data_IF_580110672749
#
_entry.id   IF_580110672749
#
_cell.length_a   1.000
_cell.length_b   1.000
_cell.length_c   1.000
_cell.angle_alpha   90.00
_cell.angle_beta   90.00
_cell.angle_gamma   90.00
#
_symmetry.space_group_name_H-M   'P 1'
#
loop_
_entity.id
_entity.type
_entity.pdbx_description
1 polymer ?
#
# COMPACT_ATOMS: atom_id res chain seq x y z
N UNK A 1 24.88 -47.65 -32.63
CA UNK A 1 24.07 -47.11 -32.91
C UNK A 1 23.97 -45.96 -31.34
N UNK A 2 25.04 -44.66 -31.45
CA UNK A 2 25.13 -44.25 -29.87
C UNK A 2 24.25 -42.73 -30.17
N UNK A 3 23.23 -42.92 -29.40
CA UNK A 3 22.19 -41.74 -28.86
C UNK A 3 23.49 -40.75 -28.42
N UNK A 4 23.59 -39.55 -29.14
CA UNK A 4 24.09 -38.29 -28.35
C UNK A 4 23.04 -37.69 -27.30
N UNK A 5 22.58 -37.96 -26.20
CA UNK A 5 22.08 -37.21 -25.21
C UNK A 5 22.28 -35.88 -25.18
N UNK A 6 22.00 -34.54 -25.68
CA UNK A 6 21.94 -33.34 -25.55
C UNK A 6 21.41 -32.72 -24.47
N UNK A 7 22.63 -32.34 -23.50
CA UNK A 7 22.15 -31.51 -21.87
C UNK A 7 22.23 -30.18 -22.54
N UNK A 8 20.68 -29.60 -22.79
CA UNK A 8 20.78 -28.00 -22.59
C UNK A 8 20.87 -27.72 -21.30
N UNK A 9 22.11 -26.99 -20.90
CA UNK A 9 22.52 -26.30 -19.64
C UNK A 9 21.52 -25.17 -19.79
N UNK A 10 20.49 -24.59 -19.24
CA UNK A 10 19.10 -23.73 -19.03
C UNK A 10 20.41 -22.69 -18.01
N UNK A 11 21.24 -21.73 -18.81
CA UNK A 11 21.71 -20.81 -17.94
C UNK A 11 20.74 -19.43 -16.99
N UNK A 12 20.57 -19.70 -16.20
CA UNK A 12 19.59 -19.14 -15.03
C UNK A 12 20.72 -17.56 -14.89
N UNK A 13 19.73 -16.57 -15.76
CA UNK A 13 20.63 -15.15 -15.89
C UNK A 13 19.97 -14.64 -14.32
N UNK A 14 21.18 -14.45 -13.97
CA UNK A 14 20.56 -13.75 -12.10
C UNK A 14 19.50 -12.78 -12.35
N UNK A 15 18.04 -12.59 -11.59
CA UNK A 15 17.28 -11.49 -11.68
C UNK A 15 18.28 -10.10 -11.58
N UNK A 16 17.98 -9.05 -12.77
CA UNK A 16 18.86 -7.86 -12.49
C UNK A 16 18.19 -7.17 -10.76
N UNK A 17 19.30 -6.85 -10.34
CA UNK A 17 18.91 -5.78 -9.15
C UNK A 17 17.94 -4.89 -9.47
N UNK A 18 16.78 -4.68 -8.49
CA UNK A 18 15.90 -4.00 -8.43
C UNK A 18 16.35 -2.96 -8.27
N UNK A 19 16.74 -1.69 -9.38
CA UNK A 19 17.08 -0.43 -8.87
C UNK A 19 15.80 0.71 -8.15
N UNK A 20 15.85 0.78 -7.06
CA UNK A 20 14.86 1.74 -6.16
C UNK A 20 15.41 3.10 -5.91
N UNK A 21 15.23 4.09 -6.14
CA UNK A 21 15.03 5.43 -5.51
C UNK A 21 14.18 6.10 -4.89
N UNK A 22 14.50 7.38 -4.42
CA UNK A 22 13.77 8.24 -3.49
C UNK A 22 13.44 9.17 -4.94
N UNK A 23 12.41 10.14 -4.83
CA UNK A 23 11.12 9.92 -5.71
C UNK A 23 11.64 11.89 -5.88
N UNK A 24 12.36 12.13 -5.50
CA UNK A 24 12.64 13.87 -4.86
C UNK A 24 13.93 13.71 -4.67
N UNK A 25 14.28 14.99 -4.83
CA UNK A 25 16.16 15.66 -4.28
C UNK A 25 16.20 15.89 -2.61
N UNK A 26 14.98 15.30 -2.04
CA UNK A 26 15.26 15.12 -0.83
C UNK A 26 15.42 14.03 -0.18
N UNK A 27 17.38 13.72 0.23
CA UNK A 27 17.60 12.30 0.87
C UNK A 27 17.76 12.34 1.82
N UNK A 28 17.31 13.29 2.97
CA UNK A 28 17.40 12.67 4.17
C UNK A 28 16.93 11.58 5.35
N UNK A 29 15.96 11.25 4.77
CA UNK A 29 16.04 9.95 4.92
C UNK A 29 17.15 8.97 5.52
N UNK A 30 17.80 8.83 4.17
CA UNK A 30 19.22 8.20 4.29
C UNK A 30 20.05 8.86 5.18
N UNK A 31 20.13 10.54 5.44
CA UNK A 31 21.29 10.81 6.64
C UNK A 31 20.50 10.89 8.03
N UNK A 32 19.47 9.92 7.98
CA UNK A 32 19.02 10.13 9.65
C UNK A 32 18.17 11.13 10.56
N UNK A 33 17.92 11.94 9.38
CA UNK A 33 17.38 13.39 9.67
C UNK A 33 15.60 13.81 8.95
N UNK A 34 14.64 12.61 9.81
CA UNK A 34 13.45 12.53 9.45
C UNK A 34 12.60 13.81 9.51
N UNK A 35 13.14 14.55 10.43
CA UNK A 35 12.47 16.03 10.49
C UNK A 35 12.50 16.71 9.74
N UNK A 36 13.38 16.87 8.36
CA UNK A 36 13.92 17.21 7.51
C UNK A 36 13.40 16.36 6.05
N UNK A 37 13.16 15.23 6.24
CA UNK A 37 12.45 14.29 5.75
C UNK A 37 10.88 14.44 5.19
N UNK A 38 10.22 14.01 6.09
CA UNK A 38 8.75 13.78 6.58
C UNK A 38 8.16 15.30 6.35
N UNK A 39 7.28 15.65 6.03
CA UNK A 39 6.67 16.50 6.04
C UNK A 39 5.93 16.28 7.43
N UNK A 40 5.45 17.89 8.34
CA UNK A 40 4.50 17.48 9.88
C UNK A 40 3.39 17.81 9.24
N UNK A 41 2.72 17.50 10.52
CA UNK A 41 0.99 17.46 10.18
C UNK A 41 0.97 18.60 11.69
N UNK A 42 -0.45 19.56 11.36
CA UNK A 42 -0.73 20.36 12.67
C UNK A 42 -1.46 18.93 13.29
N UNK A 43 -1.11 19.24 14.74
CA UNK A 43 -1.99 18.64 16.06
C UNK A 43 -2.27 19.72 16.84
N UNK A 44 -3.69 19.31 17.16
CA UNK A 44 -3.84 20.10 18.27
C UNK A 44 -4.13 18.34 19.57
N UNK A 45 -3.54 18.18 20.05
CA UNK A 45 -3.79 17.11 21.67
C UNK A 45 -3.97 18.13 22.54
N UNK A 46 -5.09 17.62 23.98
CA UNK A 46 -5.00 18.18 25.02
C UNK A 46 -4.65 20.02 25.21
N UNK A 47 -5.01 20.57 24.33
CA UNK A 47 -5.06 22.00 24.29
C UNK A 47 -3.38 22.57 23.77
N UNK A 48 -2.50 21.52 23.64
CA UNK A 48 -1.39 21.47 23.19
C UNK A 48 -1.33 21.53 21.72
N UNK A 49 -0.47 22.32 21.01
CA UNK A 49 -0.44 22.93 19.70
C UNK A 49 1.02 21.96 19.26
N UNK A 50 1.30 21.50 18.48
CA UNK A 50 2.34 20.41 17.80
C UNK A 50 2.78 20.64 16.45
N UNK A 51 3.62 20.33 15.70
CA UNK A 51 3.92 19.87 14.18
C UNK A 51 4.68 18.59 14.39
N UNK A 52 4.18 17.20 14.86
CA UNK A 52 5.08 16.07 14.39
C UNK A 52 5.33 15.66 12.88
N UNK A 53 6.48 15.60 12.69
CA UNK A 53 7.11 15.35 11.53
C UNK A 53 6.62 13.97 11.50
N UNK A 54 6.42 12.73 12.28
CA UNK A 54 6.07 11.47 12.60
C UNK A 54 4.67 11.42 11.81
N UNK A 55 4.20 11.97 11.96
CA UNK A 55 2.90 12.60 10.97
C UNK A 55 2.34 12.50 9.83
N UNK A 56 3.76 12.76 8.74
CA UNK A 56 3.86 12.46 7.88
C UNK A 56 4.78 10.97 7.44
N UNK A 57 5.08 9.84 8.61
CA UNK A 57 5.68 8.46 8.23
C UNK A 57 4.49 7.47 7.87
N UNK A 58 5.07 6.82 7.57
CA UNK A 58 3.82 5.38 7.14
C UNK A 58 3.16 4.79 8.35
N UNK A 59 1.91 4.54 8.41
CA UNK A 59 1.50 3.64 10.05
C UNK A 59 0.20 4.54 10.72
N UNK A 60 0.27 4.15 11.88
CA UNK A 60 -0.45 4.89 12.79
C UNK A 60 0.05 5.93 13.49
N UNK A 61 -0.10 7.00 12.65
CA UNK A 61 0.90 7.94 13.03
C UNK A 61 -0.10 9.55 13.04
N UNK A 62 -1.24 9.90 12.99
CA UNK A 62 -2.21 10.56 13.05
C UNK A 62 -3.52 10.45 14.14
N UNK A 63 -3.96 11.50 14.95
CA UNK A 63 -5.11 11.04 15.72
C UNK A 63 -4.97 10.94 16.67
N UNK A 64 -3.85 11.13 17.99
CA UNK A 64 -3.93 10.98 18.93
C UNK A 64 -5.30 10.87 19.85
N UNK A 65 -5.84 9.51 20.24
CA UNK A 65 -6.68 9.94 21.73
C UNK A 65 -6.23 9.25 22.73
N UNK A 66 -7.06 9.52 23.95
CA UNK A 66 -6.79 9.20 25.00
C UNK A 66 -7.34 7.73 25.51
N UNK A 67 -6.85 7.07 25.96
CA UNK A 67 -7.71 5.83 26.75
C UNK A 67 -6.89 4.94 28.12
N UNK A 68 -8.26 5.57 29.02
CA UNK A 68 -7.48 5.56 29.95
C UNK A 68 -6.26 6.20 30.65
N UNK A 69 -4.87 5.70 30.85
CA UNK A 69 -3.22 6.35 30.85
C UNK A 69 -2.86 6.41 29.55
N UNK A 70 -2.88 5.79 28.68
CA UNK A 70 -2.61 5.56 27.13
C UNK A 70 -2.92 6.66 26.29
N UNK A 71 -2.05 6.71 25.65
CA UNK A 71 -2.55 7.59 24.38
C UNK A 71 -2.14 7.26 23.17
N UNK A 72 -2.76 6.89 22.00
CA UNK A 72 -3.10 5.95 20.82
C UNK A 72 -3.73 6.64 20.04
N UNK A 73 -1.99 6.41 18.48
CA UNK A 73 -2.52 6.93 17.30
C UNK A 73 -3.33 6.29 17.03
N UNK A 74 -4.73 6.72 16.35
CA UNK A 74 -5.73 5.90 15.72
C UNK A 74 -5.78 6.16 14.31
N UNK A 75 -5.21 7.49 13.46
CA UNK A 75 -5.38 7.77 12.02
C UNK A 75 -4.61 6.79 11.33
N UNK A 76 -4.52 5.79 10.43
CA UNK A 76 -3.11 5.58 9.42
C UNK A 76 -3.19 6.39 8.47
N UNK A 77 -2.05 6.52 7.86
CA UNK A 77 -1.51 6.96 6.88
C UNK A 77 -0.98 5.89 6.22
N UNK A 78 -1.22 5.69 4.74
CA UNK A 78 -1.19 4.74 3.49
C UNK A 78 -0.14 4.91 3.12
N UNK A 79 0.70 6.05 3.17
CA UNK A 79 1.99 6.34 2.53
C UNK A 79 3.04 7.18 3.27
N UNK A 80 3.89 7.79 2.66
CA UNK A 80 4.73 8.87 3.39
C UNK A 80 4.35 10.41 2.79
N UNK A 81 4.78 11.52 3.69
CA UNK A 81 4.74 13.19 2.99
C UNK A 81 5.94 13.09 3.19
N UNK A 82 6.23 13.48 1.81
CA UNK A 82 7.76 13.84 1.74
C UNK A 82 8.00 15.44 1.72
N UNK A 83 8.81 16.29 2.15
CA UNK A 83 8.84 17.36 2.60
C UNK A 83 9.52 18.14 1.42
N UNK A 84 9.15 19.41 0.17
CA UNK A 84 10.11 19.88 -0.78
C UNK A 84 11.67 20.39 0.04
N UNK A 85 12.39 19.92 -1.09
CA UNK A 85 13.97 20.03 -0.72
C UNK A 85 14.22 21.77 -0.96
N UNK A 86 13.32 22.05 -1.99
CA UNK A 86 13.66 23.78 -2.52
C UNK A 86 12.10 24.39 -2.48
N UNK A 87 12.44 25.39 -2.24
CA UNK A 87 11.12 26.54 -2.77
C UNK A 87 11.38 28.01 -3.30
N UNK A 88 10.45 28.05 -4.29
CA UNK A 88 10.93 29.63 -4.82
C UNK A 88 10.60 31.23 -3.65
N UNK A 89 10.45 32.34 -4.29
CA UNK A 89 10.56 33.20 -3.10
C UNK A 89 9.31 33.41 -2.73
N UNK A 90 7.90 32.98 -3.40
CA UNK A 90 6.94 32.71 -3.18
C UNK A 90 6.18 31.50 -1.97
N UNK A 91 7.47 30.90 -1.93
CA UNK A 91 7.34 29.40 -1.28
C UNK A 91 6.44 28.23 -1.32
N UNK A 92 6.52 28.48 -3.00
CA UNK A 92 5.74 26.48 -3.87
C UNK A 92 7.19 26.59 -4.26
N UNK A 93 6.91 24.51 -4.11
CA UNK A 93 7.63 23.63 -4.40
C UNK A 93 8.68 23.79 -5.80
N UNK A 94 9.51 23.63 -5.65
CA UNK A 94 10.46 23.34 -6.85
C UNK A 94 10.94 21.76 -7.39
N UNK A 95 10.84 21.21 -6.55
CA UNK A 95 10.76 19.64 -6.58
C UNK A 95 10.13 18.95 -7.89
N UNK A 96 11.05 18.60 -8.59
CA UNK A 96 10.56 17.23 -9.38
C UNK A 96 10.30 15.82 -9.02
N UNK A 97 9.05 15.29 -9.82
CA UNK A 97 8.57 13.89 -8.90
C UNK A 97 9.16 13.01 -9.84
N UNK A 98 9.99 11.93 -9.62
CA UNK A 98 10.99 11.22 -10.59
C UNK A 98 10.06 9.44 -10.27
N UNK A 99 10.11 8.87 -11.16
CA UNK A 99 9.85 6.92 -10.57
C UNK A 99 10.71 6.41 -9.96
N UNK A 100 10.18 5.52 -8.58
CA UNK A 100 11.02 5.49 -8.15
C UNK A 100 12.09 4.04 -8.71
N UNK A 101 11.26 3.02 -9.92
CA UNK A 101 11.89 2.47 -10.59
C UNK A 101 11.26 2.44 -12.08
N UNK A 102 11.92 1.58 -12.59
CA UNK A 102 11.15 0.76 -13.91
C UNK A 102 10.02 0.60 -14.32
N UNK A 103 8.96 0.88 -15.00
CA UNK A 103 7.58 0.65 -14.66
C UNK A 103 6.66 1.76 -16.31
N UNK A 104 5.66 1.43 -16.01
CA UNK A 104 4.87 1.99 -16.97
C UNK A 104 3.54 2.60 -16.39
N UNK A 105 2.87 4.10 -16.33
CA UNK A 105 2.24 4.70 -16.07
C UNK A 105 0.80 4.00 -16.30
N UNK A 106 -0.15 3.74 -15.38
CA UNK A 106 -1.08 3.42 -15.84
C UNK A 106 -2.17 3.80 -14.92
N UNK A 107 -2.19 5.31 -14.54
CA UNK A 107 -3.13 5.96 -14.30
C UNK A 107 -2.46 7.26 -13.68
N UNK A 108 -3.35 8.37 -14.30
CA UNK A 108 -3.33 10.00 -14.53
C UNK A 108 -4.83 10.14 -14.32
N UNK A 109 -4.81 11.60 -12.61
CA UNK A 109 -5.59 11.93 -12.23
C UNK A 109 -5.39 13.05 -12.09
N UNK A 110 -5.94 14.33 -13.14
CA UNK A 110 -5.23 15.56 -13.38
C UNK A 110 -6.40 16.72 -12.34
N UNK A 111 -7.51 16.14 -11.98
CA UNK A 111 -8.55 16.98 -11.66
C UNK A 111 -8.80 17.19 -9.74
N UNK A 112 -7.74 18.28 -9.34
CA UNK A 112 -7.71 18.07 -7.61
C UNK A 112 -8.44 17.76 -6.89
N UNK A 113 -10.12 18.04 -7.13
CA UNK A 113 -10.93 18.16 -6.56
C UNK A 113 -12.04 16.35 -6.97
N UNK A 114 -11.22 15.42 -7.10
CA UNK A 114 -11.75 14.36 -7.23
C UNK A 114 -11.51 13.17 -5.86
N UNK A 115 -10.58 13.28 -5.48
CA UNK A 115 -9.79 12.77 -4.63
C UNK A 115 -8.91 13.65 -3.23
N UNK A 116 -8.50 13.13 -2.08
CA UNK A 116 -8.16 13.57 -1.19
C UNK A 116 -6.42 13.68 -1.98
N UNK A 117 -6.03 12.77 -2.93
CA UNK A 117 -5.09 12.60 -3.32
C UNK A 117 -4.48 14.05 -4.30
N UNK A 118 -6.13 14.64 -4.44
CA UNK A 118 -5.28 15.36 -5.75
C UNK A 118 -4.71 15.48 -7.00
N UNK A 119 -3.86 16.03 -7.77
CA UNK A 119 -3.56 15.64 -8.50
C UNK A 119 -2.61 14.38 -8.48
N UNK A 120 -2.87 13.12 -9.00
CA UNK A 120 -1.65 11.82 -8.87
C UNK A 120 -1.77 10.82 -9.89
N UNK A 121 -1.11 10.56 -10.03
CA UNK A 121 -0.35 9.52 -11.02
C UNK A 121 -0.18 8.13 -10.34
N UNK A 122 -0.17 6.83 -11.01
CA UNK A 122 0.21 5.59 -10.48
C UNK A 122 1.06 4.72 -11.97
N UNK A 123 2.01 4.45 -11.03
CA UNK A 123 3.17 3.47 -11.85
C UNK A 123 2.87 2.43 -11.38
N UNK A 124 3.11 1.43 -12.50
CA UNK A 124 2.96 0.17 -12.39
C UNK A 124 4.57 -0.52 -12.48
N UNK A 125 5.13 -0.86 -11.73
CA UNK A 125 6.49 -1.89 -11.53
C UNK A 125 6.29 -3.29 -11.27
N UNK A 126 7.75 -4.17 -12.15
CA UNK A 126 7.50 -5.24 -12.73
C UNK A 126 8.66 -5.10 -11.68
N UNK A 127 8.78 -5.64 -10.30
CA UNK A 127 9.68 -5.89 -9.29
C UNK A 127 8.99 -7.44 -8.74
N UNK A 128 10.96 -8.26 -9.14
CA UNK A 128 10.78 -10.11 -8.75
C UNK A 128 9.71 -10.63 -9.45
N UNK A 129 9.17 -9.62 -10.40
CA UNK A 129 8.28 -10.61 -11.38
C UNK A 129 7.16 -10.54 -11.32
N UNK A 130 6.70 -9.46 -10.48
CA UNK A 130 5.67 -8.98 -9.90
C UNK A 130 4.39 -7.64 -9.72
N UNK A 131 3.38 -7.46 -10.19
CA UNK A 131 3.44 -5.89 -10.23
C UNK A 131 2.93 -5.25 -8.98
N UNK A 132 3.55 -4.09 -8.82
CA UNK A 132 3.81 -3.64 -7.26
C UNK A 132 3.64 -1.78 -7.96
N UNK A 133 2.67 -1.21 -7.23
CA UNK A 133 1.95 0.24 -7.27
C UNK A 133 2.87 1.12 -6.64
N UNK A 134 3.27 2.26 -7.85
CA UNK A 134 3.65 3.74 -6.62
C UNK A 134 2.65 4.97 -7.42
N UNK A 135 1.94 5.39 -6.03
CA UNK A 135 1.33 6.02 -6.02
C UNK A 135 2.06 7.70 -5.68
N UNK A 136 1.64 8.62 -6.52
CA UNK A 136 2.27 9.93 -6.52
C UNK A 136 1.60 11.36 -6.21
N UNK A 137 0.95 11.80 -5.24
CA UNK A 137 0.21 12.41 -4.91
C UNK A 137 0.42 13.76 -4.52
N UNK A 138 -0.64 14.55 -4.29
CA UNK A 138 -0.74 16.23 -4.22
C UNK A 138 0.19 16.48 -5.77
N UNK A 139 0.59 16.56 -6.92
CA UNK A 139 0.93 17.25 -7.96
C UNK A 139 0.29 18.33 -8.14
N UNK A 140 1.46 19.04 -8.43
CA UNK A 140 0.96 20.70 -9.13
C UNK A 140 0.78 20.43 -10.74
N UNK A 141 1.44 19.50 -11.42
CA UNK A 141 1.77 19.48 -12.63
C UNK A 141 1.83 18.04 -12.66
N UNK A 142 1.23 17.33 -13.62
CA UNK A 142 1.73 15.93 -13.86
C UNK A 142 2.19 15.59 -15.68
N UNK A 143 3.04 15.48 -16.19
CA UNK A 143 3.88 15.61 -17.52
C UNK A 143 3.82 14.06 -17.83
N UNK A 144 3.86 13.01 -17.82
CA UNK A 144 3.43 11.75 -17.40
C UNK A 144 2.62 11.41 -18.37
N UNK A 145 1.85 10.77 -19.15
CA UNK A 145 0.66 10.19 -19.30
C UNK A 145 0.47 8.42 -19.00
N UNK A 146 -1.17 8.10 -19.15
CA UNK A 146 -1.12 6.84 -19.73
C UNK A 146 -0.44 6.12 -20.49
N UNK A 147 0.10 5.05 -19.72
CA UNK A 147 0.92 4.03 -21.29
C UNK A 147 2.30 4.73 -21.61
N UNK A 148 2.48 4.95 -20.67
CA UNK A 148 4.22 5.80 -20.93
C UNK A 148 5.18 4.98 -20.06
N UNK A 149 5.80 4.40 -20.67
CA UNK A 149 7.39 3.74 -20.16
C UNK A 149 8.50 4.37 -19.79
N UNK A 150 8.33 4.26 -18.27
CA UNK A 150 9.25 5.32 -17.66
C UNK A 150 10.61 4.09 -16.98
N UNK A 151 11.50 4.77 -16.80
CA UNK A 151 12.99 4.48 -16.24
C UNK A 151 12.99 4.91 -14.74
N UNK A 152 13.74 4.42 -14.07
CA UNK A 152 14.10 4.92 -12.41
C UNK A 152 14.50 6.47 -12.85
N UNK A 153 14.07 6.90 -12.20
CA UNK A 153 14.65 8.73 -12.19
C UNK A 153 13.86 9.31 -13.21
N UNK A 154 13.04 8.69 -13.84
CA UNK A 154 12.05 9.62 -15.32
C UNK A 154 10.91 10.53 -14.31
N UNK A 155 11.63 11.87 -15.14
CA UNK A 155 10.34 12.67 -14.63
C UNK A 155 8.71 12.42 -14.72
N UNK A 156 8.04 12.56 -13.72
CA UNK A 156 6.85 12.27 -13.91
C UNK A 156 6.06 13.70 -13.51
N UNK A 157 6.27 14.43 -13.10
CA UNK A 157 5.51 15.88 -12.62
C UNK A 157 6.34 16.72 -12.05
N UNK A 158 5.92 17.51 -11.08
CA UNK A 158 6.30 18.52 -10.30
C UNK A 158 5.65 18.32 -9.07
N UNK A 159 5.73 18.52 -7.54
CA UNK A 159 5.40 18.33 -6.46
C UNK A 159 4.25 19.73 -6.60
N UNK A 160 3.38 19.60 -5.19
CA UNK A 160 2.67 20.72 -5.53
C UNK A 160 2.01 20.62 -4.20
N UNK A 161 0.86 21.33 -3.92
CA UNK A 161 -0.75 21.15 -2.57
C UNK A 161 -1.69 20.75 -3.35
N UNK A 162 -2.30 19.92 -3.87
CA UNK A 162 -3.42 19.76 -4.56
C UNK A 162 -3.70 18.69 -3.57
N UNK A 163 -5.34 18.75 -3.24
CA UNK A 163 -6.38 17.59 -2.84
C UNK A 163 -6.99 18.83 -1.55
N UNK A 164 -7.34 17.59 -0.21
CA UNK A 164 -8.48 18.01 0.31
C UNK A 164 -7.26 18.35 1.75
N UNK A 165 -7.12 19.75 2.18
CA UNK A 165 -6.68 19.81 3.75
C UNK A 165 -5.42 20.62 3.34
N UNK A 166 -4.73 20.37 1.87
CA UNK A 166 -3.10 20.54 1.73
C UNK A 166 -3.23 22.12 1.76
N UNK A 167 -2.50 22.71 1.76
CA UNK A 167 -1.71 24.10 1.69
C UNK A 167 -0.25 24.44 0.66
N UNK A 168 -0.19 25.32 0.33
CA UNK A 168 1.02 26.10 -0.06
C UNK A 168 2.12 25.26 1.31
N UNK A 169 2.32 26.00 2.73
CA UNK A 169 3.42 25.77 3.17
C UNK A 169 3.33 24.10 3.62
N UNK A 170 2.12 23.32 3.47
CA UNK A 170 2.64 22.10 3.93
C UNK A 170 2.79 21.29 2.46
N UNK A 171 3.00 21.81 1.12
CA UNK A 171 3.46 21.34 0.40
C UNK A 171 4.52 20.24 0.57
N UNK A 172 4.11 18.94 -0.02
CA UNK A 172 4.77 17.81 -0.18
C UNK A 172 3.93 16.60 -1.44
N UNK A 173 5.60 15.66 -1.16
CA UNK A 173 4.88 14.49 -2.53
C UNK A 173 4.12 13.33 -0.88
N UNK A 174 3.12 12.97 -1.71
CA UNK A 174 2.50 11.99 -0.98
C UNK A 174 3.15 10.59 -1.82
N UNK A 175 3.67 9.66 -1.21
CA UNK A 175 4.29 8.53 -1.80
C UNK A 175 3.94 7.31 -1.51
N UNK A 176 3.28 6.30 -1.90
CA UNK A 176 2.68 5.14 -1.61
C UNK A 176 3.73 3.87 -2.21
N UNK A 177 4.16 3.09 -1.60
CA UNK A 177 4.36 1.49 -2.54
C UNK A 177 3.03 0.33 -2.16
N UNK A 178 2.51 -0.06 -3.00
CA UNK A 178 1.35 -0.71 -2.92
C UNK A 178 1.17 -2.10 -3.41
N UNK A 179 -0.10 -2.68 -2.65
CA UNK A 179 -0.51 -3.69 -4.23
C UNK A 179 -1.95 -3.61 -4.39
N UNK A 180 -2.32 -4.03 -5.54
CA UNK A 180 -3.88 -4.16 -6.09
C UNK A 180 -4.43 -5.46 -5.83
N UNK A 181 -5.39 -4.73 -4.56
CA UNK A 181 -6.37 -5.56 -4.15
C UNK A 181 -7.20 -6.60 -4.97
N UNK A 182 -7.97 -5.77 -6.03
CA UNK A 182 -9.09 -6.32 -6.69
C UNK A 182 -8.69 -5.91 -8.18
N UNK A 183 -8.88 -6.11 -9.40
CA UNK A 183 -9.40 -6.30 -10.68
C UNK A 183 -10.48 -5.70 -10.90
N UNK A 184 -11.05 -5.80 -10.13
CA UNK A 184 -12.72 -6.20 -10.28
C UNK A 184 -13.59 -4.63 -9.46
N UNK A 185 -12.33 -3.65 -8.94
CA UNK A 185 -12.92 -3.17 -8.11
C UNK A 185 -14.26 -1.69 -8.01
N UNK A 186 -14.49 -1.85 -9.34
CA UNK A 186 -15.71 -0.90 -9.57
C UNK A 186 -16.87 -1.69 -9.57
N UNK A 187 -17.18 -2.80 -9.76
CA UNK A 187 -18.10 -3.80 -8.82
C UNK A 187 -18.28 -3.47 -7.36
N UNK A 188 -17.42 -3.65 -6.56
CA UNK A 188 -16.85 -3.69 -5.10
C UNK A 188 -17.29 -2.04 -4.78
N UNK A 189 -16.73 -0.97 -5.43
CA UNK A 189 -17.08 0.32 -5.74
C UNK A 189 -18.79 0.64 -5.23
N UNK A 190 -19.23 -0.23 -6.63
CA UNK A 190 -20.88 0.14 -6.15
C UNK A 190 -21.79 -0.25 -5.35
N UNK A 191 -21.06 -1.61 -4.91
CA UNK A 191 -21.95 -2.53 -3.55
C UNK A 191 -21.60 -1.22 -2.62
N UNK A 192 -20.51 -1.07 -2.26
CA UNK A 192 -20.67 -0.65 -0.74
C UNK A 192 -19.75 0.80 -0.77
N UNK A 193 -19.72 1.49 -1.76
CA UNK A 193 -18.99 3.07 -1.08
C UNK A 193 -20.23 3.83 -1.89
N UNK A 194 -20.80 3.63 -2.89
CA UNK A 194 -21.41 4.06 -3.84
C UNK A 194 -21.42 6.01 -4.45
N UNK A 195 -21.93 6.77 -5.15
CA UNK A 195 -21.02 7.70 -6.21
C UNK A 195 -20.50 6.87 -7.08
N UNK A 196 -19.85 7.83 -7.69
CA UNK A 196 -18.68 7.99 -9.08
C UNK A 196 -17.59 7.23 -8.84
N UNK A 197 -16.68 6.35 -9.65
CA UNK A 197 -15.45 5.67 -9.31
C UNK A 197 -14.92 7.02 -10.13
N UNK A 198 -14.33 7.86 -10.12
CA UNK A 198 -13.16 8.57 -11.15
C UNK A 198 -12.08 7.54 -11.45
N UNK A 199 -11.92 6.98 -10.57
CA UNK A 199 -10.54 6.55 -10.75
C UNK A 199 -10.12 4.34 -11.10
N UNK A 200 -11.11 3.81 -11.60
CA UNK A 200 -11.80 2.75 -11.75
C UNK A 200 -10.65 2.07 -10.97
N UNK A 201 -9.57 0.89 -10.95
CA UNK A 201 -9.07 -0.19 -10.46
C UNK A 201 -7.88 0.90 -9.39
N UNK A 202 -7.13 2.07 -9.42
CA UNK A 202 -6.20 2.95 -9.43
C UNK A 202 -6.73 3.95 -7.88
N UNK A 203 -7.97 3.38 -7.31
CA UNK A 203 -8.84 4.50 -6.60
C UNK A 203 -7.66 3.62 -5.03
N UNK A 204 -7.83 4.51 -4.38
CA UNK A 204 -6.83 4.34 -2.89
C UNK A 204 -7.61 3.18 -1.79
N UNK A 205 -8.42 2.91 -2.21
CA UNK A 205 -9.65 1.99 -1.32
C UNK A 205 -8.93 0.47 -1.69
N UNK A 206 -8.54 0.47 -3.20
CA UNK A 206 -8.04 -0.97 -3.96
C UNK A 206 -6.46 -1.06 -3.75
N UNK A 207 -5.66 0.19 -3.02
CA UNK A 207 -4.82 -0.20 -2.48
C UNK A 207 -4.12 -0.12 -1.84
N UNK A 208 -3.33 -1.31 -1.42
CA UNK A 208 -2.54 -1.48 -0.01
C UNK A 208 -1.30 -1.35 -0.17
N UNK A 209 -1.29 0.10 1.01
CA UNK A 209 0.24 0.33 1.01
C UNK A 209 0.86 -0.92 2.05
N UNK A 210 2.59 -0.43 1.96
CA UNK A 210 3.44 -1.07 2.88
C UNK A 210 4.42 0.12 3.15
N UNK A 211 5.13 0.27 4.10
CA UNK A 211 6.20 0.98 4.94
C UNK A 211 6.99 1.31 3.39
N UNK A 212 6.81 2.46 2.77
CA UNK A 212 7.63 2.75 1.75
C UNK A 212 9.46 3.22 2.35
N UNK A 213 8.88 4.03 3.24
CA UNK A 213 10.32 4.34 4.34
C UNK A 213 11.40 3.17 4.41
N UNK A 214 10.99 1.99 5.09
CA UNK A 214 11.50 0.87 5.67
C UNK A 214 11.98 -0.02 4.35
N UNK A 215 11.20 -0.04 3.38
CA UNK A 215 11.52 -0.54 1.97
C UNK A 215 12.62 0.06 1.65
N UNK A 216 12.98 1.31 1.63
CA UNK A 216 14.05 2.15 1.30
C UNK A 216 15.01 1.90 1.33
N UNK A 217 15.11 1.86 3.37
CA UNK A 217 15.96 1.28 4.28
C UNK A 217 16.78 0.75 4.18
N UNK A 218 15.70 -0.81 3.80
CA UNK A 218 15.94 -2.17 3.92
C UNK A 218 16.87 -2.26 2.84
N UNK A 219 16.32 -2.05 1.56
CA UNK A 219 17.13 -1.82 0.27
C UNK A 219 18.03 -1.32 -0.31
N UNK A 220 18.71 -0.28 0.40
CA UNK A 220 19.47 0.75 0.62
C UNK A 220 20.82 -0.52 1.41
N UNK A 221 20.09 -0.85 2.78
CA UNK A 221 21.11 -2.10 3.35
C UNK A 221 21.59 -3.51 2.22
N UNK A 222 20.27 -3.68 1.50
CA UNK A 222 20.33 -5.05 0.77
C UNK A 222 19.88 -4.63 -0.43
N UNK A 223 20.34 -4.18 -1.53
CA UNK A 223 20.24 -4.04 -2.63
C UNK A 223 19.63 -5.23 -3.44
N UNK A 224 19.67 -6.39 -2.83
CA UNK A 224 19.22 -7.65 -3.51
C UNK A 224 18.06 -8.04 -2.70
N UNK A 225 17.44 -6.95 -1.94
CA UNK A 225 16.06 -7.23 -1.44
C UNK A 225 14.79 -7.04 -2.08
N UNK A 226 13.93 -8.47 -2.13
CA UNK A 226 13.08 -8.27 -3.48
C UNK A 226 11.78 -7.60 -2.08
N UNK A 227 11.02 -6.73 -2.74
CA UNK A 227 10.05 -6.36 -2.13
C UNK A 227 8.66 -7.74 -1.76
N UNK A 228 8.99 -8.52 -2.67
CA UNK A 228 7.93 -9.71 -1.68
C UNK A 228 8.44 -10.02 -0.59
N UNK A 229 9.68 -9.97 0.14
CA UNK A 229 10.57 -11.10 0.80
C UNK A 229 9.96 -9.14 2.26
N UNK A 230 10.08 -8.29 1.61
CA UNK A 230 9.42 -6.95 2.63
C UNK A 230 8.32 -7.49 3.33
N UNK A 231 7.61 -7.32 2.43
CA UNK A 231 6.22 -7.22 2.80
C UNK A 231 5.68 -8.74 3.24
N UNK A 232 6.18 -9.67 3.50
CA UNK A 232 6.24 -11.38 3.72
C UNK A 232 6.95 -11.49 5.48
N UNK A 233 7.82 -10.40 5.68
CA UNK A 233 9.19 -10.12 6.67
C UNK A 233 7.43 -9.46 7.69
N UNK A 234 6.44 -8.45 7.14
CA UNK A 234 6.06 -7.56 7.90
C UNK A 234 5.52 -8.19 9.09
N UNK A 235 5.41 -8.01 10.22
CA UNK A 235 4.67 -8.56 11.44
C UNK A 235 3.51 -8.79 11.27
N UNK A 236 2.32 -9.94 11.18
CA UNK A 236 1.21 -10.22 10.90
C UNK A 236 0.42 -9.81 12.68
N UNK A 237 -0.70 -9.29 12.29
CA UNK A 237 -0.60 -8.66 13.45
C UNK A 237 -2.41 -9.18 14.08
N UNK A 238 -3.58 -9.61 12.89
CA UNK A 238 -4.63 -10.89 13.10
C UNK A 238 -4.41 -11.76 11.76
N UNK A 239 -5.04 -12.41 12.03
CA UNK A 239 -5.39 -13.67 10.78
C UNK A 239 -6.81 -14.05 10.71
N UNK A 240 -7.23 -14.20 9.29
CA UNK A 240 -8.97 -14.68 9.03
C UNK A 240 -8.99 -15.66 8.21
N UNK A 241 -9.56 -17.02 8.74
CA UNK A 241 -10.13 -17.71 7.75
C UNK A 241 -10.80 -17.65 6.86
N UNK A 242 -11.12 -17.99 5.38
CA UNK A 242 -12.31 -17.33 4.74
C UNK A 242 -12.51 -19.07 4.09
N UNK A 243 -13.60 -19.00 3.74
CA UNK A 243 -13.91 -20.39 3.01
C UNK A 243 -13.32 -20.39 1.95
N UNK A 244 -13.09 -21.90 0.77
CA UNK A 244 -12.75 -22.11 -0.01
C UNK A 244 -13.24 -21.83 -1.48
N UNK A 245 -13.49 -21.11 -1.88
CA UNK A 245 -14.82 -21.31 -3.25
C UNK A 245 -14.10 -20.57 -4.84
N UNK A 246 -13.75 -21.92 -5.35
CA UNK A 246 -13.43 -21.33 -6.80
C UNK A 246 -11.69 -20.68 -6.48
N UNK A 247 -12.04 -20.28 -7.56
CA UNK A 247 -10.34 -19.73 -7.97
C UNK A 247 -10.18 -18.01 -7.57
N UNK A 248 -9.06 -17.82 -6.37
CA UNK A 248 -8.70 -16.99 -6.15
C UNK A 248 -7.74 -15.86 -6.88
N UNK A 249 -8.30 -14.85 -7.63
CA UNK A 249 -7.69 -13.59 -8.44
C UNK A 249 -5.93 -13.75 -7.75
N UNK A 250 -6.70 -12.82 -6.61
CA UNK A 250 -5.46 -12.07 -5.90
C UNK A 250 -4.02 -13.27 -5.58
N UNK A 251 -4.50 -14.60 -4.93
CA UNK A 251 -3.64 -15.58 -4.34
C UNK A 251 -2.48 -16.18 -5.68
N UNK A 252 -3.68 -15.66 -6.90
CA UNK A 252 -2.90 -16.33 -7.62
C UNK A 252 -2.19 -15.54 -8.77
N UNK A 253 -1.84 -14.03 -8.27
CA UNK A 253 -1.27 -13.18 -8.87
C UNK A 253 0.11 -12.69 -7.93
N UNK A 254 -0.54 -13.18 -6.82
CA UNK A 254 0.98 -13.15 -5.19
C UNK A 254 1.15 -14.52 -5.02
N UNK A 255 1.48 -15.51 -5.41
CA UNK A 255 1.86 -16.83 -5.46
C UNK A 255 2.67 -16.98 -3.88
N UNK A 256 4.00 -15.84 -4.30
CA UNK A 256 5.29 -15.81 -3.27
C UNK A 256 4.43 -15.67 -1.60
N UNK A 257 3.03 -15.00 -1.88
CA UNK A 257 2.62 -14.86 -0.15
C UNK A 257 2.08 -15.91 0.06
N UNK A 258 1.52 -16.95 -0.58
CA UNK A 258 1.20 -18.33 -0.36
C UNK A 258 1.96 -19.50 0.32
N UNK A 259 2.02 -19.95 1.23
CA UNK A 259 2.95 -20.97 1.87
C UNK A 259 2.10 -22.42 1.36
N UNK A 260 2.86 -23.49 0.61
CA UNK A 260 1.90 -24.67 0.30
C UNK A 260 1.93 -24.32 -1.04
N UNK A 261 1.02 -25.87 -1.01
CA UNK A 261 0.56 -25.91 -2.71
C UNK A 261 -0.94 -25.06 -2.46
N UNK A 262 -1.07 -23.93 -3.76
CA UNK A 262 -2.69 -23.54 -4.06
C UNK A 262 -3.54 -24.49 -4.69
N UNK A 263 -2.83 -26.02 -5.22
CA UNK A 263 -3.84 -27.01 -5.66
C UNK A 263 -3.96 -27.52 -4.65
N UNK A 264 -3.38 -27.92 -3.26
CA UNK A 264 -3.51 -28.93 -2.46
C UNK A 264 -5.14 -28.71 -1.91
N UNK A 265 -5.50 -29.71 -1.43
CA UNK A 265 -7.50 -30.04 -1.15
C UNK A 265 -7.10 -29.28 0.28
N UNK A 266 -7.72 -28.16 0.10
CA UNK A 266 -8.13 -27.79 2.00
C UNK A 266 -9.56 -26.78 1.90
N UNK A 267 -10.16 -27.06 2.84
CA UNK A 267 -11.40 -26.31 3.06
C UNK A 267 -11.20 -24.74 2.76
N UNK A 268 -10.38 -24.25 3.56
CA UNK A 268 -10.28 -22.74 3.79
C UNK A 268 -8.85 -22.25 3.76
N UNK A 269 -8.88 -21.02 3.53
CA UNK A 269 -7.69 -20.43 3.53
C UNK A 269 -7.19 -19.27 4.70
N UNK A 270 -6.39 -19.85 5.18
CA UNK A 270 -6.17 -18.62 6.59
C UNK A 270 -5.14 -17.64 5.62
N UNK A 271 -5.72 -16.11 5.73
CA UNK A 271 -4.68 -15.37 5.59
C UNK A 271 -4.51 -14.44 6.54
N UNK A 272 -2.60 -14.14 6.62
CA UNK A 272 -2.00 -13.30 7.83
C UNK A 272 -2.32 -11.59 7.38
N UNK A 273 -2.86 -11.18 8.11
CA UNK A 273 -3.30 -9.63 8.19
C UNK A 273 -1.61 -8.18 9.08
N UNK A 274 -0.86 -7.44 8.32
CA UNK A 274 -0.99 -6.68 9.11
C UNK A 274 -1.80 -6.05 9.70
N UNK A 275 -0.89 -5.00 11.32
CA UNK A 275 -1.91 -4.05 11.39
C UNK A 275 -3.08 -3.29 10.96
N UNK A 276 -1.95 -2.59 9.50
CA UNK A 276 -2.58 -1.67 8.96
C UNK A 276 -3.85 -2.71 7.60
N UNK A 277 -3.67 -3.90 7.62
CA UNK A 277 -4.77 -4.61 7.04
C UNK A 277 -3.69 -4.95 5.58
N UNK A 278 -2.75 -4.52 5.20
CA UNK A 278 -1.73 -5.16 3.98
C UNK A 278 -1.83 -7.21 4.67
N UNK A 279 -1.96 -7.51 3.53
CA UNK A 279 -2.31 -8.80 3.40
C UNK A 279 -0.57 -9.20 3.33
N UNK A 280 -0.02 -10.56 4.46
CA UNK A 280 1.32 -10.76 4.55
C UNK A 280 1.83 -12.12 4.03
N UNK A 281 0.92 -12.70 4.03
CA UNK A 281 0.83 -14.66 4.04
C UNK A 281 -0.37 -15.29 4.17
N UNK A 282 -0.43 -16.50 3.19
CA UNK A 282 -1.94 -17.10 2.62
C UNK A 282 -1.33 -18.94 3.13
N UNK A 283 -2.18 -19.25 3.76
CA UNK A 283 -1.99 -20.43 3.91
C UNK A 283 -2.93 -21.92 3.85
N UNK A 284 -3.15 -22.72 3.31
CA UNK A 284 -4.08 -23.81 3.21
C UNK A 284 -4.34 -23.83 4.88
N UNK A 285 -5.93 -23.99 5.26
CA UNK A 285 -5.91 -24.34 6.25
C UNK A 285 -7.11 -25.66 6.80
N UNK A 286 -6.91 -26.41 7.89
CA UNK A 286 -7.99 -27.33 7.42
C UNK A 286 -9.29 -27.32 8.30
N UNK A 287 -9.55 -26.30 8.52
CA UNK A 287 -10.68 -25.64 9.18
C UNK A 287 -11.64 -25.45 8.78
N UNK A 288 -13.15 -25.86 8.65
CA UNK A 288 -13.95 -25.66 7.88
C UNK A 288 -14.60 -24.57 8.71
N UNK A 289 -14.59 -23.24 7.83
CA UNK A 289 -15.60 -22.11 8.32
C UNK A 289 -16.58 -21.19 7.20
N UNK A 290 -18.16 -21.61 7.86
CA UNK A 290 -18.90 -20.69 6.61
C UNK A 290 -18.98 -19.74 6.02
N UNK A 291 -18.09 -18.76 7.17
CA UNK A 291 -17.88 -17.49 6.56
C UNK A 291 -17.05 -16.88 7.32
N UNK A 292 -16.15 -15.65 6.76
CA UNK A 292 -14.95 -15.63 7.08
C UNK A 292 -14.48 -14.98 8.51
N UNK A 293 -13.92 -15.91 9.43
CA UNK A 293 -13.73 -15.83 10.73
C UNK A 293 -12.24 -15.24 11.03
N UNK A 294 -12.48 -14.70 12.32
CA UNK A 294 -11.08 -13.87 12.47
C UNK A 294 -10.49 -15.06 13.68
N UNK A 295 -9.56 -15.84 13.50
CA UNK A 295 -8.63 -17.29 13.46
C UNK A 295 -7.62 -16.64 14.59
N UNK A 296 -7.04 -15.78 14.62
CA UNK A 296 -5.34 -15.34 15.39
C UNK A 296 -5.93 -13.84 15.95
N UNK A 297 -5.43 -13.35 16.47
CA UNK A 297 -5.16 -12.02 16.59
C UNK A 297 -3.93 -11.41 18.12
N UNK A 298 -3.14 -10.44 17.57
CA UNK A 298 -1.95 -9.86 18.43
C UNK A 298 -2.82 -9.90 19.98
N UNK A 299 -2.29 -10.17 20.97
CA UNK A 299 -2.46 -9.97 22.22
C UNK A 299 -2.82 -8.40 22.76
N UNK A 300 -3.66 -7.48 23.18
CA UNK A 300 -3.62 -5.89 23.54
C UNK A 300 -4.56 -5.72 24.29
N UNK A 301 -4.38 -4.86 25.19
CA UNK A 301 -5.04 -4.05 26.39
C UNK A 301 -5.98 -2.98 25.41
N UNK A 302 -5.51 -2.70 24.29
CA UNK A 302 -6.42 -1.46 23.56
C UNK A 302 -7.23 -2.14 22.67
N UNK A 303 -8.42 -1.64 22.29
CA UNK A 303 -9.10 -2.50 21.68
C UNK A 303 -8.68 -2.47 19.96
N UNK A 304 -9.03 -3.56 19.94
CA UNK A 304 -8.35 -3.71 18.21
C UNK A 304 -8.68 -2.74 17.46
N UNK A 305 -10.05 -2.43 17.14
CA UNK A 305 -10.41 -1.36 16.18
C UNK A 305 -9.33 0.08 16.28
N UNK A 306 -9.00 0.17 17.24
CA UNK A 306 -8.19 1.33 17.25
C UNK A 306 -6.65 1.63 16.79
N UNK A 307 -6.15 -0.01 16.35
CA UNK A 307 -5.24 -0.90 16.06
C UNK A 307 -4.69 -1.71 14.89
N UNK A 308 -6.10 -1.50 14.25
CA UNK A 308 -6.60 -2.16 12.92
C UNK A 308 -7.14 -1.33 11.86
N UNK A 309 -7.40 -0.15 11.72
CA UNK A 309 -8.05 0.98 10.68
C UNK A 309 -9.70 0.64 11.14
N UNK A 310 -10.00 -0.21 12.20
CA UNK A 310 -11.43 -0.53 12.38
C UNK A 310 -11.89 -1.71 11.87
N UNK A 311 -10.64 -2.65 11.10
CA UNK A 311 -10.64 -4.10 10.44
C UNK A 311 -11.57 -4.87 11.35
N UNK A 312 -11.16 -5.04 12.71
CA UNK A 312 -11.60 -6.19 13.67
C UNK A 312 -11.81 -5.43 14.56
N UNK A 313 -12.54 -5.75 16.02
CA UNK A 313 -13.34 -5.31 17.23
C UNK A 313 -13.00 -6.26 18.33
N UNK A 314 -12.26 -6.05 19.17
CA UNK A 314 -12.51 -7.12 20.20
C UNK A 314 -11.27 -6.31 21.36
N UNK A 315 -11.14 -6.99 22.72
CA UNK A 315 -10.25 -6.97 23.45
C UNK A 315 -9.42 -7.89 23.63
N UNK A 316 -8.17 -8.49 23.93
CA UNK A 316 -7.20 -9.26 24.56
C UNK A 316 -7.17 -9.90 23.36
N UNK A 317 -7.16 -11.53 23.21
CA UNK A 317 -6.10 -12.28 22.73
C UNK A 317 -7.62 -13.40 21.63
N UNK A 318 -8.96 -11.72 21.66
CA UNK A 318 -9.92 -12.32 20.64
C UNK A 318 -10.26 -11.14 20.43
N UNK A 319 -11.31 -11.01 18.47
CA UNK A 319 -11.16 -10.14 17.78
C UNK A 319 -12.66 -10.81 16.57
N UNK A 320 -13.75 -9.96 16.57
CA UNK A 320 -14.36 -10.16 15.56
C UNK A 320 -14.10 -9.10 14.30
N UNK A 321 -14.41 -9.41 12.53
CA UNK A 321 -14.72 -8.82 11.84
C UNK A 321 -15.89 -7.70 12.35
N UNK A 322 -15.40 -6.32 11.83
CA UNK A 322 -16.41 -5.31 11.27
C UNK A 322 -16.74 -5.52 10.11
N UNK A 323 -17.46 -4.68 10.21
CA UNK A 323 -17.88 -3.82 8.93
C UNK A 323 -16.82 -3.70 7.80
N UNK A 324 -16.06 -2.61 8.00
CA UNK A 324 -15.21 -2.39 7.03
C UNK A 324 -13.98 -4.11 7.23
N UNK A 325 -14.03 -4.88 8.14
CA UNK A 325 -13.18 -5.96 8.00
C UNK A 325 -13.72 -7.03 6.91
N UNK A 326 -15.17 -6.78 7.13
CA UNK A 326 -15.77 -8.02 6.00
C UNK A 326 -15.89 -7.20 4.53
N UNK A 327 -15.83 -6.21 4.24
CA UNK A 327 -15.41 -5.31 3.37
C UNK A 327 -14.34 -5.73 2.08
N UNK A 328 -13.13 -5.37 2.77
CA UNK A 328 -11.40 -5.48 2.91
C UNK A 328 -11.63 -6.86 2.03
N UNK A 329 -12.08 -7.87 3.24
CA UNK A 329 -12.12 -9.46 2.47
C UNK A 329 -12.80 -9.19 1.73
N UNK A 330 -13.97 -8.83 0.82
CA UNK A 330 -14.87 -9.00 -0.03
C UNK A 330 -13.93 -8.64 -0.94
N UNK A 331 -13.51 -7.36 -1.37
CA UNK A 331 -12.35 -6.46 -2.11
C UNK A 331 -10.94 -7.56 -2.52
N UNK A 332 -11.05 -7.99 -1.49
CA UNK A 332 -9.86 -9.56 -1.43
C UNK A 332 -9.79 -10.49 -2.40
N UNK A 333 -11.17 -10.81 -2.16
CA UNK A 333 -11.42 -12.23 -2.44
C UNK A 333 -12.39 -12.29 -4.12
N UNK A 334 -12.81 -10.65 -4.04
CA UNK A 334 -13.65 -10.47 -5.68
C UNK A 334 -14.90 -11.21 -5.52
N UNK A 335 -15.47 -11.30 -3.57
CA UNK A 335 -16.61 -11.89 -3.14
C UNK A 335 -18.07 -10.61 -3.07
N UNK A 336 -18.34 -9.98 -4.21
CA UNK A 336 -19.28 -9.22 -4.42
C UNK A 336 -19.84 -8.98 -5.69
N UNK A 337 -21.05 -8.09 -6.25
CA UNK A 337 -21.47 -8.18 -7.74
C UNK A 337 -20.70 -7.82 -8.66
N UNK A 338 -20.29 -8.41 -9.75
CA UNK A 338 -19.37 -7.76 -10.62
C UNK A 338 -19.87 -7.22 -11.88
N UNK A 339 -19.53 -5.95 -11.78
CA UNK A 339 -20.15 -5.26 -13.38
C UNK A 339 -20.14 -6.13 -14.40
N UNK A 340 -21.90 -6.34 -15.14
CA UNK A 340 -21.87 -6.59 -16.14
C UNK A 340 -20.70 -5.85 -17.30
N UNK A 341 -20.18 -6.86 -17.95
CA UNK A 341 -18.63 -6.00 -18.95
C UNK A 341 -19.50 -5.54 -19.87
N UNK A 342 -19.70 -3.75 -20.24
CA UNK A 342 -19.80 -3.43 -21.16
C UNK A 342 -19.62 -3.69 -21.97
N UNK A 343 -20.62 -3.58 -22.49
CA UNK A 343 -20.96 -4.41 -24.01
C UNK A 343 -20.46 -3.40 -25.00
#
# INVERSE_FOLDING_TARGET
MFRHLALTLSLLLPAAAVELQLPTENHHLFSGQPDKFYMYVDRIFEGEVSKPWEGGSFGFVRTPIRLGSDVVLTKFHEGIDIQPAKRDKAGNPLDLILSVSDGTVVHVSNVAGRSNYGKYLVVEHQLGGDSIFSVYAHLAEITAAPGDVVKTGSVLGRMGYTGAGINRVRAHLHLEMCLLMSRHFGGWHSAFSGGTNFHGNFNGMNLAGMDVAGLFLEHRKNPELRVQEFVTATPAYFKVTIPRDGQWDFASRHRWMVKGDLAAPSPSWEISFSATGLPVGITPSPREVAEPTVTAVRNSRIAHRHLTRGLIDGNGPSATLTRSGKQLLALLTDDFPKEAAAR
#
